data_IF_768743686548
#
_entry.id   IF_768743686548
#
_cell.length_a   1.000
_cell.length_b   1.000
_cell.length_c   1.000
_cell.angle_alpha   90.00
_cell.angle_beta   90.00
_cell.angle_gamma   90.00
#
_symmetry.space_group_name_H-M   'P 1'
#
loop_
_entity.id
_entity.type
_entity.pdbx_description
1 polymer ?
#
# COMPACT_ATOMS: atom_id res chain seq x y z
N UNK A 1 -45.62 -3.95 -3.48
CA UNK A 1 -45.08 -2.92 -3.57
C UNK A 1 -44.55 -2.66 -1.94
N UNK A 2 -44.95 -2.41 -0.77
CA UNK A 2 -44.40 -2.50 0.33
C UNK A 2 -42.94 -3.17 0.57
N UNK A 3 -43.53 -4.88 0.49
CA UNK A 3 -42.24 -5.83 0.79
C UNK A 3 -41.42 -5.86 0.03
N UNK A 4 -41.47 -5.03 -1.40
CA UNK A 4 -40.58 -5.19 -2.45
C UNK A 4 -39.98 -4.05 -2.34
N UNK A 5 -40.40 -3.06 -1.71
CA UNK A 5 -39.69 -2.19 -1.61
C UNK A 5 -38.84 -2.30 0.13
N UNK A 6 -39.26 -2.91 1.06
CA UNK A 6 -38.20 -3.36 1.90
C UNK A 6 -37.26 -4.64 1.76
N UNK A 7 -37.60 -5.19 0.47
CA UNK A 7 -36.45 -6.35 0.27
C UNK A 7 -35.32 -5.84 -0.24
N UNK A 8 -35.69 -4.90 -1.26
CA UNK A 8 -34.80 -3.79 -1.82
C UNK A 8 -33.34 -3.12 -1.11
N UNK A 9 -34.23 -2.63 0.11
CA UNK A 9 -33.52 -1.98 1.06
C UNK A 9 -32.75 -3.00 2.06
N UNK A 10 -33.38 -4.13 2.33
CA UNK A 10 -32.47 -5.06 2.69
C UNK A 10 -30.98 -5.80 1.87
N UNK A 11 -31.79 -5.94 0.83
CA UNK A 11 -30.42 -5.95 -0.14
C UNK A 11 -29.32 -5.17 -0.44
N UNK A 12 -29.62 -4.30 -0.51
CA UNK A 12 -28.82 -2.63 -0.46
C UNK A 12 -27.85 -2.56 0.05
N UNK A 13 -28.25 -2.81 1.66
CA UNK A 13 -27.89 -2.60 3.52
C UNK A 13 -26.75 -3.87 2.96
N UNK A 14 -27.01 -4.89 3.05
CA UNK A 14 -26.16 -6.42 2.74
C UNK A 14 -25.47 -6.17 1.57
N UNK A 15 -25.00 -5.50 0.44
CA UNK A 15 -24.65 -5.33 -0.81
C UNK A 15 -23.81 -4.18 -0.15
N UNK A 16 -23.92 -3.51 0.68
CA UNK A 16 -23.21 -1.75 1.47
C UNK A 16 -21.83 -3.06 2.09
N UNK A 17 -22.90 -3.64 3.36
CA UNK A 17 -21.81 -4.24 4.28
C UNK A 17 -21.01 -5.34 4.14
N UNK A 18 -21.05 -6.41 2.58
CA UNK A 18 -20.72 -7.38 2.29
C UNK A 18 -19.20 -6.50 1.50
N UNK A 19 -19.39 -5.23 0.88
CA UNK A 19 -18.01 -4.52 0.37
C UNK A 19 -17.08 -3.86 0.94
N UNK A 20 -17.48 -3.25 2.51
CA UNK A 20 -16.85 -2.57 2.77
C UNK A 20 -16.12 -4.08 3.92
N UNK A 21 -16.74 -5.26 4.43
CA UNK A 21 -16.58 -6.27 5.08
C UNK A 21 -15.16 -7.01 4.32
N UNK A 22 -15.15 -7.05 3.31
CA UNK A 22 -14.32 -8.00 1.90
C UNK A 22 -13.17 -7.35 2.22
N UNK A 23 -13.13 -5.99 2.14
CA UNK A 23 -12.18 -4.81 1.85
C UNK A 23 -11.22 -5.24 3.12
N UNK A 24 -11.78 -4.43 3.93
CA UNK A 24 -11.48 -4.78 5.79
C UNK A 24 -10.69 -5.52 5.86
N UNK A 25 -10.93 -7.64 5.50
CA UNK A 25 -10.52 -8.94 5.33
C UNK A 25 -9.56 -8.85 4.91
N UNK A 26 -9.43 -8.38 3.17
CA UNK A 26 -8.45 -8.37 2.38
C UNK A 26 -6.91 -7.45 2.77
N UNK A 27 -7.37 -6.03 3.41
CA UNK A 27 -6.25 -5.33 4.27
C UNK A 27 -5.48 -6.20 5.33
N UNK A 28 -6.49 -7.13 5.79
CA UNK A 28 -6.25 -7.35 7.18
C UNK A 28 -5.21 -8.82 6.77
N UNK A 29 -5.74 -9.39 6.19
CA UNK A 29 -5.06 -10.79 4.95
C UNK A 29 -3.22 -10.11 4.86
N UNK A 30 -3.44 -9.26 3.61
CA UNK A 30 -2.30 -8.39 3.42
C UNK A 30 -1.55 -7.82 4.31
N UNK A 31 -1.95 -7.78 5.27
CA UNK A 31 -0.91 -6.99 6.71
C UNK A 31 -0.20 -8.65 6.97
N UNK A 32 -1.46 -9.82 7.36
CA UNK A 32 -0.32 -10.42 7.48
C UNK A 32 0.41 -11.35 7.18
N UNK A 33 0.12 -11.52 5.84
CA UNK A 33 1.39 -11.64 4.64
C UNK A 33 2.30 -10.89 4.85
N UNK A 34 2.66 -9.61 4.98
CA UNK A 34 3.69 -8.90 5.26
C UNK A 34 4.46 -9.68 6.38
N UNK A 35 4.08 -9.43 7.21
CA UNK A 35 4.99 -10.48 8.22
C UNK A 35 5.77 -11.81 8.47
N UNK A 36 4.84 -12.19 7.08
CA UNK A 36 6.33 -13.26 7.00
C UNK A 36 7.06 -13.44 5.82
N UNK A 37 6.02 -12.33 4.92
CA UNK A 37 7.57 -11.85 3.72
C UNK A 37 8.81 -11.24 4.79
N UNK A 38 8.81 -10.53 5.76
CA UNK A 38 9.56 -9.72 6.31
C UNK A 38 10.42 -11.46 6.76
N UNK A 39 10.34 -12.05 6.75
CA UNK A 39 11.80 -13.58 6.93
C UNK A 39 11.97 -14.09 5.34
N UNK A 40 10.99 -13.59 4.37
CA UNK A 40 11.80 -13.49 3.44
C UNK A 40 12.66 -12.22 2.39
N UNK A 41 12.58 -11.23 3.02
CA UNK A 41 13.33 -10.32 2.30
C UNK A 41 14.88 -10.93 3.21
N UNK A 42 14.70 -11.16 4.57
CA UNK A 42 16.04 -11.65 5.38
C UNK A 42 16.62 -12.47 4.34
N UNK A 43 16.34 -13.64 4.36
CA UNK A 43 16.89 -14.79 3.07
C UNK A 43 17.52 -13.49 1.84
N UNK A 44 16.51 -12.94 1.30
CA UNK A 44 16.82 -12.26 -0.21
C UNK A 44 18.27 -11.20 0.28
N UNK A 45 17.89 -10.54 1.11
CA UNK A 45 19.18 -9.30 2.31
C UNK A 45 20.38 -10.52 2.22
N UNK A 46 20.56 -11.76 2.72
CA UNK A 46 21.93 -12.29 3.22
C UNK A 46 22.38 -13.17 1.69
N UNK A 47 21.22 -13.33 0.97
CA UNK A 47 22.15 -13.97 -0.48
C UNK A 47 22.67 -12.84 -1.64
N UNK A 48 21.87 -11.56 -1.07
CA UNK A 48 22.46 -10.68 -2.22
C UNK A 48 24.09 -10.11 -1.30
N UNK A 49 23.95 -10.12 0.17
CA UNK A 49 24.93 -9.85 0.64
C UNK A 49 26.58 -10.64 0.25
N UNK A 50 26.25 -12.10 0.44
CA UNK A 50 27.13 -13.18 0.25
C UNK A 50 27.48 -13.24 -1.17
N UNK A 51 26.28 -12.83 -2.32
CA UNK A 51 26.71 -13.41 -3.70
C UNK A 51 27.09 -12.20 -4.52
N UNK A 52 26.40 -11.07 -4.07
CA UNK A 52 26.80 -9.93 -4.70
C UNK A 52 27.55 -9.10 -3.80
N UNK A 53 27.81 -8.91 -2.81
CA UNK A 53 28.96 -7.71 -1.63
C UNK A 53 28.04 -6.79 -1.27
N UNK A 54 26.95 -6.63 -1.33
CA UNK A 54 25.53 -5.37 -0.61
C UNK A 54 26.37 -5.59 0.19
N UNK A 55 26.27 -4.32 0.95
CA UNK A 55 26.53 -4.28 2.94
C UNK A 55 25.00 -4.17 2.95
N UNK A 56 25.00 -5.05 4.31
CA UNK A 56 23.49 -4.77 4.75
C UNK A 56 22.72 -3.91 5.33
N UNK A 57 23.65 -2.58 5.59
CA UNK A 57 22.60 -1.46 5.39
C UNK A 57 22.74 -0.59 4.17
N UNK A 58 22.82 -1.31 2.88
CA UNK A 58 22.54 -0.58 1.96
C UNK A 58 20.99 -1.61 1.32
N UNK A 59 20.64 -2.51 2.28
CA UNK A 59 19.38 -3.16 2.06
C UNK A 59 18.27 -2.58 2.71
N UNK A 60 18.90 -2.25 3.92
CA UNK A 60 17.88 -1.70 4.75
C UNK A 60 16.51 -1.01 4.29
N UNK A 61 16.42 -0.73 3.39
CA UNK A 61 15.25 -0.19 2.41
C UNK A 61 14.01 -0.77 2.19
N UNK A 62 14.70 -2.50 2.17
CA UNK A 62 12.90 -3.53 1.39
C UNK A 62 12.95 -3.66 2.95
N UNK A 63 12.99 -3.75 4.23
CA UNK A 63 12.61 -4.01 5.26
C UNK A 63 11.80 -3.10 5.65
N UNK A 64 11.88 -1.68 5.09
CA UNK A 64 11.68 -0.07 5.49
C UNK A 64 10.28 0.14 4.47
N UNK A 65 10.18 -0.37 3.09
CA UNK A 65 9.23 -0.55 2.43
C UNK A 65 8.07 -1.64 2.49
N UNK A 66 8.84 -2.91 2.93
CA UNK A 66 7.67 -3.11 3.74
C UNK A 66 6.82 -3.07 5.08
N UNK A 67 7.90 -2.43 5.72
CA UNK A 67 7.04 -1.90 6.95
C UNK A 67 5.92 -0.67 6.91
N UNK A 68 6.29 0.02 5.75
CA UNK A 68 5.39 0.81 4.89
C UNK A 68 4.28 0.39 4.51
N UNK A 69 4.17 -0.97 3.29
CA UNK A 69 3.12 -1.62 3.37
C UNK A 69 2.04 -1.99 4.14
N UNK A 70 2.67 -2.73 5.38
CA UNK A 70 2.11 -3.31 6.49
C UNK A 70 1.47 -1.93 7.17
N UNK A 71 2.07 -1.16 7.06
CA UNK A 71 1.60 0.13 7.89
C UNK A 71 0.13 1.09 7.07
N UNK A 72 0.51 1.46 5.95
CA UNK A 72 -0.35 1.56 5.16
C UNK A 72 -2.22 0.95 4.85
N UNK A 73 -1.50 -1.03 4.77
CA UNK A 73 -2.59 -1.67 4.65
C UNK A 73 -3.61 -1.45 5.92
N UNK A 74 -2.78 -1.57 7.54
CA UNK A 74 -3.39 -1.57 8.93
C UNK A 74 -4.14 -0.29 8.58
N UNK A 75 -4.01 1.31 7.63
CA UNK A 75 -4.62 2.65 7.46
C UNK A 75 -6.13 1.91 7.16
N UNK A 76 -6.10 1.19 5.68
CA UNK A 76 -6.81 1.64 4.37
C UNK A 76 -8.15 0.15 5.45
N UNK A 77 -7.43 -0.61 6.15
CA UNK A 77 -8.58 -1.60 6.67
C UNK A 77 -9.05 -0.85 7.59
N UNK A 78 -8.92 0.74 8.47
CA UNK A 78 -9.76 1.25 9.19
C UNK A 78 -10.38 1.69 8.32
N UNK A 79 -10.08 2.50 7.08
CA UNK A 79 -10.46 3.39 6.94
C UNK A 79 -11.68 2.82 5.58
N UNK A 80 -12.11 1.59 5.62
CA UNK A 80 -13.20 1.11 4.89
C UNK A 80 -14.10 0.58 6.39
N UNK A 81 -13.76 0.52 7.59
CA UNK A 81 -14.49 0.78 8.77
C UNK A 81 -15.30 1.88 9.11
N UNK A 82 -14.51 3.57 8.98
CA UNK A 82 -14.81 4.58 9.26
C UNK A 82 -15.54 4.86 7.84
N UNK A 83 -15.20 4.83 6.08
CA UNK A 83 -16.59 4.73 4.87
C UNK A 83 -17.44 4.25 4.96
N UNK A 84 -17.65 2.95 5.75
CA UNK A 84 -19.31 2.07 5.92
C UNK A 84 -19.99 3.38 6.73
N UNK A 85 -20.04 4.14 7.77
CA UNK A 85 -20.26 5.00 8.66
C UNK A 85 -20.65 6.37 7.94
N UNK A 86 -19.46 6.77 7.02
CA UNK A 86 -19.89 8.07 6.44
C UNK A 86 -21.28 8.32 5.34
N UNK A 87 -22.25 9.03 5.77
CA UNK A 87 -23.14 9.78 4.64
C UNK A 87 -23.07 9.94 3.76
N UNK A 88 -23.79 10.09 2.75
CA UNK A 88 -23.41 10.13 1.28
C UNK A 88 -22.96 12.14 1.35
N UNK A 89 -22.17 12.34 0.65
CA UNK A 89 -21.85 14.05 1.12
C UNK A 89 -20.50 14.32 -0.10
N UNK A 90 -20.23 15.74 -0.28
CA UNK A 90 -18.78 15.59 -1.14
C UNK A 90 -17.65 15.08 -0.56
N UNK A 91 -17.56 15.33 0.83
CA UNK A 91 -16.52 15.15 1.59
C UNK A 91 -16.45 13.65 1.74
N UNK A 92 -17.34 12.64 1.83
CA UNK A 92 -17.35 10.77 1.38
C UNK A 92 -16.57 10.93 0.24
N UNK A 93 -16.84 11.17 -0.88
CA UNK A 93 -16.41 11.23 -2.62
C UNK A 93 -14.78 12.17 -2.75
N UNK A 94 -14.71 12.91 -1.89
CA UNK A 94 -13.17 13.42 -1.52
C UNK A 94 -12.26 11.92 -0.83
N UNK A 95 -13.00 11.46 0.48
CA UNK A 95 -12.36 10.57 1.04
C UNK A 95 -11.98 9.29 0.48
N UNK A 96 -12.83 8.75 -0.21
CA UNK A 96 -12.88 7.72 -1.17
C UNK A 96 -12.18 7.65 -2.47
N UNK A 97 -11.73 9.02 -2.99
CA UNK A 97 -10.63 9.15 -3.65
C UNK A 97 -9.32 8.87 -3.24
N UNK A 98 -9.18 9.81 -2.21
CA UNK A 98 -7.76 9.54 -1.60
C UNK A 98 -7.48 8.45 -1.26
N UNK A 99 -8.49 7.38 -0.58
CA UNK A 99 -8.51 5.91 -0.35
C UNK A 99 -8.29 5.59 -1.39
N UNK A 100 -8.84 5.53 -2.44
CA UNK A 100 -8.15 4.52 -3.23
C UNK A 100 -6.95 4.61 -4.11
N UNK A 101 -6.71 6.25 -4.39
CA UNK A 101 -5.15 5.99 -4.44
C UNK A 101 -3.58 5.38 -3.32
N UNK A 102 -4.79 5.90 -2.13
CA UNK A 102 -3.54 5.27 -1.40
C UNK A 102 -3.08 3.47 -1.88
N UNK A 103 -4.73 3.00 -1.59
CA UNK A 103 -4.79 1.66 -2.14
C UNK A 103 -4.06 1.28 -3.37
N UNK A 104 -3.86 2.25 -4.99
CA UNK A 104 -2.86 1.87 -5.55
C UNK A 104 -1.53 2.50 -5.39
N UNK A 105 -1.15 3.16 -4.40
CA UNK A 105 0.31 2.93 -4.39
C UNK A 105 0.67 2.41 -3.00
N UNK A 106 0.21 1.64 -2.85
CA UNK A 106 0.56 0.51 -1.70
C UNK A 106 0.44 -0.81 -1.99
N UNK A 107 -0.37 -0.92 -3.38
CA UNK A 107 0.11 -2.13 -3.93
C UNK A 107 1.03 -1.92 -5.37
N UNK A 108 0.92 -1.10 -5.81
CA UNK A 108 2.44 -0.93 -6.51
C UNK A 108 3.94 -0.96 -5.98
N UNK A 109 4.20 -0.80 -4.34
CA UNK A 109 5.08 -0.83 -3.59
C UNK A 109 5.12 -2.37 -2.91
N UNK A 110 4.12 -3.02 -3.10
CA UNK A 110 4.18 -3.97 -2.99
C UNK A 110 4.49 -5.16 -4.03
N UNK A 111 3.99 -4.50 -5.06
CA UNK A 111 4.19 -5.76 -6.62
C UNK A 111 5.80 -5.08 -6.40
N UNK A 112 6.13 -4.50 -6.37
CA UNK A 112 7.72 -4.23 -7.09
C UNK A 112 9.04 -4.63 -5.75
N UNK A 113 8.21 -4.62 -4.31
CA UNK A 113 9.46 -5.84 -3.52
C UNK A 113 8.76 -7.09 -3.62
N UNK A 114 7.99 -7.54 -4.48
CA UNK A 114 7.36 -9.10 -4.55
C UNK A 114 8.22 -10.03 -5.99
N UNK A 115 7.80 -9.20 -6.83
CA UNK A 115 7.97 -9.24 -8.16
C UNK A 115 8.49 -8.62 -8.97
N UNK A 116 9.49 -7.12 -8.61
CA UNK A 116 10.07 -6.93 -9.86
C UNK A 116 11.38 -6.63 -8.92
N UNK A 117 11.54 -6.97 -7.58
CA UNK A 117 12.93 -7.24 -7.12
C UNK A 117 13.47 -8.58 -7.59
N UNK A 118 12.67 -9.98 -6.91
CA UNK A 118 12.83 -11.02 -7.76
C UNK A 118 13.41 -11.51 -9.53
N UNK A 119 12.56 -10.31 -9.94
CA UNK A 119 13.14 -10.25 -11.39
C UNK A 119 14.08 -9.98 -11.91
N UNK A 120 14.88 -8.78 -11.11
CA UNK A 120 15.98 -8.26 -10.90
C UNK A 120 17.18 -8.97 -11.01
N UNK A 121 17.29 -9.41 -9.74
CA UNK A 121 18.31 -10.43 -8.99
C UNK A 121 17.95 -11.59 -8.45
N UNK A 122 16.97 -12.19 -8.84
CA UNK A 122 16.92 -14.10 -8.56
C UNK A 122 16.08 -14.86 -9.66
N UNK A 123 16.17 -14.26 -11.04
CA UNK A 123 16.01 -14.78 -11.80
C UNK A 123 17.20 -15.51 -12.55
N UNK A 124 16.90 -16.69 -12.94
CA UNK A 124 17.78 -17.37 -13.82
C UNK A 124 18.08 -16.93 -15.36
N UNK A 125 17.39 -15.95 -15.76
CA UNK A 125 17.19 -15.20 -17.46
C UNK A 125 17.61 -13.66 -16.60
N UNK A 126 18.25 -13.78 -15.32
CA UNK A 126 18.79 -12.07 -15.03
C UNK A 126 20.39 -12.03 -15.75
N UNK A 127 20.68 -11.36 -16.90
CA UNK A 127 21.55 -11.20 -17.58
C UNK A 127 22.28 -9.78 -16.46
N UNK A 128 22.47 -10.64 -14.63
CA UNK A 128 23.65 -10.45 -14.06
C UNK A 128 24.84 -10.88 -14.83
N UNK A 129 24.32 -11.89 -15.71
CA UNK A 129 25.94 -12.08 -16.31
C UNK A 129 26.46 -10.88 -16.89
N UNK A 130 26.29 -9.69 -17.20
CA UNK A 130 26.81 -8.63 -17.53
C UNK A 130 27.80 -7.48 -16.83
N UNK A 131 28.30 -8.11 -16.19
CA UNK A 131 29.58 -7.26 -14.98
C UNK A 131 29.17 -6.98 -13.70
N UNK A 132 29.70 -6.80 -12.82
CA UNK A 132 29.78 -6.38 -11.57
C UNK A 132 28.76 -5.07 -11.56
N UNK A 133 28.89 -4.21 -12.37
CA UNK A 133 29.03 -2.17 -12.51
C UNK A 133 27.29 -2.40 -12.92
N UNK A 134 26.98 -3.23 -14.52
CA UNK A 134 25.24 -2.86 -14.44
C UNK A 134 24.41 -3.38 -13.64
N UNK A 135 24.60 -4.70 -12.71
CA UNK A 135 24.47 -5.12 -11.36
C UNK A 135 23.88 -4.32 -10.50
N UNK A 136 24.78 -3.09 -9.95
CA UNK A 136 25.04 -2.19 -9.07
C UNK A 136 24.20 -1.00 -9.82
N UNK A 137 24.28 -0.53 -10.92
CA UNK A 137 23.59 0.04 -11.31
C UNK A 137 21.67 0.16 -11.21
N UNK A 138 21.18 -1.24 -11.63
CA UNK A 138 19.90 -1.36 -11.55
C UNK A 138 19.53 -1.84 -10.54
N UNK A 139 20.41 -2.05 -9.46
CA UNK A 139 20.15 -1.74 -7.77
C UNK A 139 19.75 -0.60 -7.13
N UNK A 140 20.86 0.74 -7.64
CA UNK A 140 20.74 1.83 -7.18
C UNK A 140 19.18 2.41 -8.08
N UNK A 141 18.67 1.89 -9.07
CA UNK A 141 17.75 2.21 -9.68
C UNK A 141 16.33 2.11 -8.92
N UNK A 142 16.53 0.45 -8.33
CA UNK A 142 15.55 0.10 -7.78
C UNK A 142 15.32 0.55 -6.46
N UNK A 143 16.37 0.61 -5.81
CA UNK A 143 16.11 1.45 -4.74
C UNK A 143 15.58 2.23 -4.74
N UNK A 144 15.99 3.81 -5.47
CA UNK A 144 15.37 5.06 -5.72
C UNK A 144 14.12 5.16 -5.54
N UNK A 145 13.86 3.99 -6.59
CA UNK A 145 12.26 4.06 -6.72
C UNK A 145 11.65 3.34 -5.63
N UNK A 146 12.56 2.02 -4.87
CA UNK A 146 11.77 2.01 -3.53
C UNK A 146 11.23 2.57 -2.54
N UNK A 147 12.17 3.77 -2.66
CA UNK A 147 12.81 4.47 -1.32
C UNK A 147 11.54 5.50 -1.20
N UNK A 148 11.48 6.26 -2.62
CA UNK A 148 10.36 7.05 -3.23
C UNK A 148 9.25 6.89 -3.24
N UNK A 149 8.71 5.63 -3.53
CA UNK A 149 7.34 5.02 -2.96
C UNK A 149 6.87 5.32 -1.86
N UNK A 150 8.28 4.72 -1.16
CA UNK A 150 7.92 4.35 0.26
C UNK A 150 7.72 5.55 0.86
N UNK A 151 8.21 7.09 0.66
CA UNK A 151 7.93 8.10 1.67
C UNK A 151 6.77 8.52 0.40
N UNK A 152 6.02 8.84 -0.74
CA UNK A 152 5.34 8.95 -1.16
C UNK A 152 3.41 8.37 -0.41
N UNK A 153 4.02 7.22 -0.59
CA UNK A 153 3.22 6.11 0.34
C UNK A 153 2.47 6.85 1.71
N UNK A 154 4.01 7.18 2.40
CA UNK A 154 3.86 7.50 4.13
C UNK A 154 3.09 8.90 3.84
N UNK A 155 3.01 9.67 2.94
CA UNK A 155 2.83 11.19 3.09
C UNK A 155 1.15 11.46 2.37
N UNK A 156 1.08 10.38 1.68
CA UNK A 156 -0.46 10.11 1.39
C UNK A 156 -1.38 9.61 2.82
N UNK A 157 -0.31 8.45 3.67
CA UNK A 157 -1.32 7.70 4.93
C UNK A 157 -1.65 9.22 5.50
N UNK A 158 -0.51 9.68 5.85
CA UNK A 158 -0.35 10.65 6.74
C UNK A 158 -1.61 12.03 6.46
N UNK A 159 -1.65 12.08 5.34
CA UNK A 159 -3.04 13.02 4.67
C UNK A 159 -3.88 12.33 5.34
N UNK A 160 -4.59 11.27 4.41
CA UNK A 160 -5.48 10.42 4.89
C UNK A 160 -6.24 10.51 5.92
N UNK A 161 -5.29 10.53 7.14
CA UNK A 161 -5.47 10.31 8.58
C UNK A 161 -5.96 11.61 9.50
N UNK A 162 -4.76 12.98 8.99
CA UNK A 162 -4.89 13.99 8.67
C UNK A 162 -6.82 14.70 8.99
N UNK A 163 -7.12 14.23 7.28
CA UNK A 163 -8.35 14.78 6.79
C UNK A 163 -9.60 13.92 7.43
N UNK A 164 -9.09 12.66 8.35
CA UNK A 164 -10.16 12.10 9.16
C UNK A 164 -10.14 12.46 10.78
N UNK A 165 -8.62 12.63 11.20
CA UNK A 165 -9.03 13.48 12.60
C UNK A 165 -9.35 14.67 13.03
N UNK A 166 -9.40 15.34 11.89
CA UNK A 166 -9.77 16.77 12.69
C UNK A 166 -11.40 17.02 12.41
N UNK A 167 -12.14 17.05 13.26
CA UNK A 167 -13.39 17.84 12.96
C UNK A 167 -13.69 18.98 11.98
N UNK A 168 -13.26 18.84 10.93
CA UNK A 168 -13.12 20.27 9.90
C UNK A 168 -12.18 19.84 8.79
N UNK A 169 -11.73 18.47 8.52
CA UNK A 169 -10.51 18.47 7.72
C UNK A 169 -10.75 18.29 6.40
N UNK A 170 -11.76 17.37 6.10
CA UNK A 170 -12.01 17.39 4.46
C UNK A 170 -12.98 19.20 4.32
N UNK A 171 -13.39 19.24 5.27
CA UNK A 171 -13.47 21.23 4.59
C UNK A 171 -12.69 21.99 4.51
N UNK A 172 -11.45 21.70 5.19
CA UNK A 172 -10.12 22.39 4.83
C UNK A 172 -9.36 21.91 3.56
N UNK A 173 -9.69 20.92 3.05
CA UNK A 173 -8.84 20.05 1.97
C UNK A 173 -9.61 21.18 0.82
N UNK A 174 -10.42 21.47 1.00
CA UNK A 174 -11.16 22.63 -1.07
C UNK A 174 -10.54 23.98 -0.48
N UNK A 175 -9.77 24.22 0.50
CA UNK A 175 -8.86 25.58 0.58
C UNK A 175 -7.26 25.08 -0.46
N UNK A 176 -6.36 24.14 -0.12
CA UNK A 176 -5.79 23.84 -0.51
C UNK A 176 -5.05 22.89 -1.89
N UNK A 177 -6.59 22.76 -2.63
CA UNK A 177 -6.44 22.07 -4.40
C UNK A 177 -6.94 23.13 -4.99
N UNK A 178 -7.27 24.38 -4.12
CA UNK A 178 -7.69 25.45 -5.00
C UNK A 178 -6.37 26.32 -5.47
N UNK A 179 -5.26 25.96 -5.54
CA UNK A 179 -4.35 27.36 -5.37
C UNK A 179 -3.20 26.51 -6.33
#
# INVERSE_FOLDING_TARGET
ATEEKSRLRAKHALDKYMFYFERFMDHDRGMKLTVREEQDIEGKVQTLHDKHGFEIIELQFLYDALRQVRVCRRVLKWTYVYGYYLEESSDKHLFEHLQKNLEEKVDALHEMLERDFDQIFFSDDSNLATGSADAHAKFMDFRSHATNFTNVTQKFMVQIIHDLGCEGGLSTARSASAR
#
